data_IF_636640778345
#
_entry.id   IF_636640778345
#
_cell.length_a   1.000
_cell.length_b   1.000
_cell.length_c   1.000
_cell.angle_alpha   90.00
_cell.angle_beta   90.00
_cell.angle_gamma   90.00
#
_symmetry.space_group_name_H-M   'P 1'
#
loop_
_entity.id
_entity.type
_entity.pdbx_description
1 polymer ?
#
# COMPACT_ATOMS: atom_id res chain seq x y z
N UNK A 1 3.76 -24.73 -14.93
CA UNK A 1 4.09 -24.55 -13.99
C UNK A 1 3.40 -24.66 -12.36
N UNK A 2 4.04 -25.45 -11.59
CA UNK A 2 2.87 -25.99 -10.14
C UNK A 2 2.54 -24.85 -9.53
N UNK A 3 1.27 -23.92 -8.86
CA UNK A 3 1.01 -23.35 -8.18
C UNK A 3 1.53 -23.86 -7.05
N UNK A 4 2.01 -22.76 -6.25
CA UNK A 4 2.72 -22.68 -4.82
C UNK A 4 1.20 -22.67 -4.13
N UNK A 5 0.18 -22.49 -4.73
CA UNK A 5 -1.20 -22.04 -3.57
C UNK A 5 -1.23 -23.19 -2.85
N UNK A 6 -1.28 -24.17 -3.30
CA UNK A 6 -1.72 -25.55 -1.81
C UNK A 6 -0.69 -25.82 -1.38
N UNK A 7 0.73 -25.48 -1.76
CA UNK A 7 1.77 -25.53 -0.13
C UNK A 7 1.62 -25.07 0.23
N UNK A 8 1.08 -23.17 0.30
CA UNK A 8 0.73 -22.24 1.14
C UNK A 8 -0.21 -22.57 1.82
N UNK A 9 -1.75 -23.09 1.12
CA UNK A 9 -2.90 -23.61 1.99
C UNK A 9 -2.49 -24.75 2.88
N UNK A 10 -1.64 -25.68 2.72
CA UNK A 10 -1.28 -27.15 3.81
C UNK A 10 -0.28 -26.62 5.17
N UNK A 11 0.46 -25.49 4.51
CA UNK A 11 1.29 -25.36 5.18
C UNK A 11 0.66 -24.33 6.20
N UNK A 12 -0.74 -23.76 5.96
CA UNK A 12 -1.36 -22.90 6.91
C UNK A 12 -0.93 -21.41 6.30
N UNK A 13 -0.41 -20.81 5.97
CA UNK A 13 0.20 -19.77 5.65
C UNK A 13 -1.05 -18.64 4.94
N UNK A 14 -1.48 -19.73 4.26
CA UNK A 14 -3.36 -19.23 3.55
C UNK A 14 -4.47 -20.66 4.23
N UNK A 15 -5.60 -19.30 3.95
CA UNK A 15 -6.67 -19.84 4.33
C UNK A 15 -8.04 -19.53 3.61
N UNK A 16 -8.66 -20.61 3.32
CA UNK A 16 -10.20 -19.81 2.96
C UNK A 16 -11.00 -19.63 3.13
N UNK A 17 -11.20 -18.59 2.76
CA UNK A 17 -12.13 -17.34 3.47
C UNK A 17 -14.11 -17.18 2.89
N UNK A 18 -13.87 -17.75 1.75
CA UNK A 18 -15.13 -18.14 0.92
C UNK A 18 -14.96 -18.67 -0.55
N UNK A 19 -16.14 -19.48 -0.94
CA UNK A 19 -16.17 -20.39 -1.74
C UNK A 19 -17.20 -20.04 -2.91
N UNK A 20 -17.24 -19.78 -4.18
CA UNK A 20 -18.38 -19.46 -5.11
C UNK A 20 -18.29 -21.00 -5.79
N UNK A 21 -19.63 -21.57 -5.47
CA UNK A 21 -19.72 -23.06 -6.36
C UNK A 21 -20.19 -22.48 -7.64
N UNK A 22 -20.51 -21.78 -8.21
CA UNK A 22 -20.85 -21.39 -9.58
C UNK A 22 -19.32 -21.11 -10.67
N UNK A 23 -18.00 -21.21 -9.71
CA UNK A 23 -17.47 -20.56 -10.39
C UNK A 23 -16.35 -21.57 -10.14
N UNK A 24 -16.32 -22.23 -9.41
CA UNK A 24 -15.51 -23.18 -8.24
C UNK A 24 -14.26 -22.55 -8.36
N UNK A 25 -14.32 -20.94 -7.66
CA UNK A 25 -13.78 -20.24 -7.30
C UNK A 25 -13.58 -19.82 -5.54
N UNK A 26 -12.27 -20.45 -4.95
CA UNK A 26 -11.95 -20.17 -3.70
C UNK A 26 -11.31 -18.70 -3.36
N UNK A 27 -11.74 -17.90 -2.90
CA UNK A 27 -11.46 -16.63 -1.60
C UNK A 27 -10.23 -17.28 -1.04
N UNK A 28 -9.01 -16.80 -1.49
CA UNK A 28 -8.30 -16.99 -0.15
C UNK A 28 -7.73 -16.19 0.45
N UNK A 29 -7.55 -16.27 1.82
CA UNK A 29 -6.43 -15.21 2.72
C UNK A 29 -5.48 -15.42 3.79
N UNK A 30 -5.29 -14.11 4.84
CA UNK A 30 -4.04 -15.04 5.60
C UNK A 30 -4.94 -15.12 6.56
N UNK A 31 -5.32 -16.45 7.58
CA UNK A 31 -5.71 -17.04 8.35
C UNK A 31 -5.68 -15.99 9.68
N UNK A 32 -4.67 -15.13 10.08
CA UNK A 32 -4.00 -14.47 11.48
C UNK A 32 -3.25 -13.78 11.08
N UNK A 33 -2.97 -12.97 12.22
CA UNK A 33 -1.73 -11.73 12.59
C UNK A 33 -0.84 -12.52 12.50
N UNK A 34 -0.56 -13.34 13.24
CA UNK A 34 0.74 -13.78 13.17
C UNK A 34 1.45 -14.28 12.29
N UNK A 35 0.35 -14.89 11.40
CA UNK A 35 0.94 -15.51 10.11
C UNK A 35 1.22 -14.02 8.92
N UNK A 36 0.59 -12.80 9.03
CA UNK A 36 1.03 -12.31 8.31
C UNK A 36 2.14 -11.41 9.02
N UNK A 37 2.47 -11.33 10.53
CA UNK A 37 3.68 -11.18 10.47
C UNK A 37 4.83 -11.61 10.67
N UNK A 38 4.59 -13.32 10.57
CA UNK A 38 5.54 -14.25 9.89
C UNK A 38 5.71 -13.97 8.64
N UNK A 39 4.90 -13.79 7.39
CA UNK A 39 5.22 -13.61 6.15
C UNK A 39 6.48 -12.08 6.21
N UNK A 40 5.85 -11.26 6.68
CA UNK A 40 6.46 -9.84 6.10
C UNK A 40 8.02 -10.03 7.26
N UNK A 41 8.31 -10.73 8.14
CA UNK A 41 9.65 -11.13 8.81
C UNK A 41 10.38 -11.99 8.09
N UNK A 42 9.75 -12.96 6.84
CA UNK A 42 10.54 -13.88 5.90
C UNK A 42 10.75 -13.16 4.89
N UNK A 43 9.78 -12.18 4.33
CA UNK A 43 10.17 -11.53 2.78
C UNK A 43 10.63 -10.22 3.38
N UNK A 44 10.63 -9.61 4.06
CA UNK A 44 11.36 -8.05 3.93
C UNK A 44 12.98 -8.58 4.09
N UNK A 45 13.51 -9.30 4.71
CA UNK A 45 14.72 -9.53 4.43
C UNK A 45 15.50 -10.04 3.19
N UNK A 46 14.47 -10.96 2.19
CA UNK A 46 14.83 -10.82 0.60
C UNK A 46 14.74 -9.53 0.09
N UNK A 47 14.53 -8.47 0.39
CA UNK A 47 14.01 -7.38 -0.12
C UNK A 47 15.50 -6.30 0.44
N UNK A 48 15.76 -6.56 2.21
CA UNK A 48 16.95 -5.53 2.21
C UNK A 48 18.12 -6.61 2.52
N UNK A 49 18.71 -6.42 1.79
CA UNK A 49 20.15 -6.95 2.20
C UNK A 49 20.86 -7.16 3.26
N UNK A 50 19.86 -7.13 3.99
CA UNK A 50 20.72 -7.40 5.67
C UNK A 50 19.69 -7.28 6.46
N UNK A 51 19.90 -8.83 7.23
CA UNK A 51 19.02 -9.18 8.21
C UNK A 51 18.81 -7.77 9.68
N UNK A 52 18.53 -6.60 9.34
CA UNK A 52 18.75 -6.26 10.38
C UNK A 52 16.79 -5.68 11.12
N UNK A 53 16.87 -6.13 12.69
CA UNK A 53 15.97 -5.72 13.56
C UNK A 53 14.99 -4.31 13.30
N UNK A 54 16.69 -3.59 13.33
CA UNK A 54 15.69 -2.60 12.20
C UNK A 54 14.77 -2.05 11.46
N UNK A 55 14.90 -2.67 10.50
CA UNK A 55 13.57 -2.80 9.07
C UNK A 55 11.94 -3.76 9.69
N UNK A 56 11.88 -4.45 10.25
CA UNK A 56 11.38 -5.27 11.16
C UNK A 56 10.33 -4.19 12.09
N UNK A 57 11.29 -3.61 12.66
CA UNK A 57 10.80 -2.56 13.82
C UNK A 57 10.14 -1.70 12.96
N UNK A 58 10.56 -1.22 11.79
CA UNK A 58 10.28 0.35 11.22
C UNK A 58 8.87 -0.09 10.05
N UNK A 59 8.82 -1.36 9.72
CA UNK A 59 7.26 -1.84 9.58
C UNK A 59 6.68 -1.67 10.35
N UNK A 60 6.49 -2.21 11.51
CA UNK A 60 5.76 -2.13 13.19
C UNK A 60 5.18 -0.85 13.08
N UNK A 61 6.62 -0.11 13.00
CA UNK A 61 6.00 1.46 13.59
C UNK A 61 5.50 2.34 12.27
N UNK A 62 5.65 1.82 11.48
CA UNK A 62 4.69 2.26 9.99
C UNK A 62 2.72 1.73 10.44
N UNK A 63 3.13 0.50 10.86
CA UNK A 63 1.48 -0.15 10.71
C UNK A 63 0.98 0.75 12.00
N UNK A 64 1.31 1.16 13.66
CA UNK A 64 1.23 2.08 14.29
C UNK A 64 0.74 3.30 14.28
N UNK A 65 1.43 3.95 13.06
CA UNK A 65 1.12 5.09 12.96
C UNK A 65 0.38 5.42 11.95
N UNK A 66 -0.28 4.11 10.68
CA UNK A 66 -1.65 4.38 10.05
C UNK A 66 -2.71 4.02 11.31
N UNK A 67 -2.84 2.95 11.95
CA UNK A 67 -3.78 2.83 12.36
C UNK A 67 -4.35 3.87 13.63
N UNK A 68 -2.94 4.97 14.01
CA UNK A 68 -3.43 6.20 15.56
C UNK A 68 -3.33 7.17 14.27
N UNK A 69 -3.65 7.02 12.79
CA UNK A 69 -4.04 7.98 12.12
C UNK A 69 -3.12 9.00 11.53
N UNK A 70 -1.83 9.00 12.54
CA UNK A 70 -0.31 9.25 11.87
C UNK A 70 0.21 9.11 10.48
N UNK A 71 -0.52 9.09 9.63
CA UNK A 71 -0.03 8.46 8.23
C UNK A 71 1.01 9.54 7.53
N UNK A 72 1.37 10.70 8.10
CA UNK A 72 2.19 11.53 7.89
C UNK A 72 3.53 10.84 8.08
N UNK A 73 3.37 10.23 9.45
CA UNK A 73 4.47 9.73 10.35
C UNK A 73 5.18 8.12 9.56
N UNK A 74 3.85 7.44 9.18
CA UNK A 74 3.87 6.38 8.43
C UNK A 74 4.89 7.00 6.58
N UNK A 75 4.75 7.69 6.05
CA UNK A 75 5.42 8.30 4.54
C UNK A 75 6.66 8.57 5.06
N UNK A 76 7.26 9.06 6.10
CA UNK A 76 8.45 9.71 7.03
C UNK A 76 8.96 8.27 7.44
N UNK A 77 8.91 7.21 7.69
CA UNK A 77 9.41 6.06 8.12
C UNK A 77 9.36 4.89 6.77
N UNK A 78 8.41 5.36 5.96
CA UNK A 78 8.58 4.74 4.40
C UNK A 78 9.72 5.27 3.73
N UNK A 79 9.48 6.46 3.30
CA UNK A 79 11.15 7.51 2.96
C UNK A 79 12.62 6.84 3.14
N UNK A 80 12.19 6.31 4.44
CA UNK A 80 13.56 6.48 5.35
C UNK A 80 13.97 4.09 5.31
N UNK A 81 12.81 4.20 5.13
CA UNK A 81 13.17 2.06 5.02
C UNK A 81 13.20 2.16 3.29
N UNK A 82 12.43 3.07 2.20
CA UNK A 82 13.18 2.94 0.81
C UNK A 82 14.53 2.90 0.84
N UNK A 83 14.98 3.63 1.80
CA UNK A 83 16.68 4.14 1.18
C UNK A 83 17.55 2.88 1.71
N UNK A 84 16.85 1.93 2.45
CA UNK A 84 17.56 1.10 3.07
C UNK A 84 17.54 -0.12 1.60
N UNK A 85 16.58 -0.47 0.76
CA UNK A 85 16.10 -1.27 -0.12
C UNK A 85 17.49 -1.55 -1.25
N UNK A 86 18.14 -2.49 -1.45
CA UNK A 86 18.99 -2.94 -2.40
C UNK A 86 18.52 -2.15 -4.02
N UNK A 87 19.52 -1.74 -4.62
CA UNK A 87 19.42 -1.36 -6.12
C UNK A 87 18.76 -2.89 -6.94
N UNK A 88 18.19 -2.31 -7.47
CA UNK A 88 17.42 -4.03 -8.68
C UNK A 88 17.37 -2.81 -9.97
N UNK A 89 18.25 -3.43 -11.04
CA UNK A 89 18.36 -3.25 -12.53
C UNK A 89 16.57 -2.83 -12.87
N UNK A 90 16.14 -2.41 -13.68
CA UNK A 90 14.46 -2.32 -14.20
C UNK A 90 13.46 -1.67 -13.03
N UNK A 91 14.13 -0.63 -11.84
CA UNK A 91 13.08 -0.06 -10.80
C UNK A 91 12.64 1.25 -11.55
N UNK A 92 13.12 1.87 -12.51
CA UNK A 92 13.10 3.07 -12.76
C UNK A 92 11.93 3.81 -13.57
N UNK A 93 10.48 3.13 -12.84
CA UNK A 93 9.21 3.45 -13.82
C UNK A 93 7.90 3.61 -12.40
N UNK A 94 7.39 4.39 -12.70
CA UNK A 94 6.03 4.47 -11.52
C UNK A 94 5.89 3.25 -10.85
N UNK A 95 5.24 2.29 -12.20
CA UNK A 95 4.43 1.36 -11.41
C UNK A 95 6.00 0.08 -10.59
N UNK A 96 6.43 0.52 -10.69
CA UNK A 96 7.81 -0.65 -9.68
C UNK A 96 7.32 0.10 -8.50
N UNK A 97 7.06 1.72 -7.57
CA UNK A 97 6.84 1.60 -6.59
C UNK A 97 5.62 2.07 -6.13
N UNK A 98 4.83 1.77 -7.19
CA UNK A 98 2.97 1.27 -6.90
C UNK A 98 3.40 -0.31 -6.25
N UNK A 99 3.98 -0.84 -7.43
CA UNK A 99 3.85 -2.72 -7.05
C UNK A 99 4.68 -2.44 -5.15
N UNK A 100 5.32 -1.68 -4.79
CA UNK A 100 6.46 -2.12 -3.51
C UNK A 100 5.25 -1.44 -2.44
N UNK A 101 4.31 0.02 -2.74
CA UNK A 101 3.16 0.35 -1.62
C UNK A 101 2.11 -0.84 -1.19
N UNK A 102 1.97 -1.43 -2.89
CA UNK A 102 1.14 -2.43 -2.52
C UNK A 102 1.48 -3.55 -1.82
N UNK A 103 2.64 -3.93 -2.30
CA UNK A 103 2.96 -4.72 -1.01
C UNK A 103 3.01 -4.42 0.31
N UNK A 104 3.83 -3.40 1.07
CA UNK A 104 4.02 -3.18 2.04
C UNK A 104 2.50 -2.97 2.94
N UNK A 105 2.09 -1.96 2.30
CA UNK A 105 0.84 -1.58 2.83
C UNK A 105 -0.31 -2.82 3.34
N UNK A 106 -0.50 -3.93 2.51
CA UNK A 106 -0.93 -5.21 2.26
C UNK A 106 -0.48 -6.22 3.46
N UNK A 107 0.66 -6.29 3.40
CA UNK A 107 1.79 -6.47 4.86
C UNK A 107 1.43 -5.92 6.25
N UNK A 108 1.16 -4.62 6.06
CA UNK A 108 0.97 -4.29 6.94
C UNK A 108 -0.71 -4.02 7.47
N UNK A 109 -1.35 -5.39 6.75
CA UNK A 109 -2.74 -5.99 7.31
C UNK A 109 -3.73 -4.47 6.29
N UNK A 110 -3.30 -3.52 5.22
CA UNK A 110 -4.35 -2.77 5.37
C UNK A 110 -5.05 -3.35 3.81
N UNK A 111 -6.56 -2.97 3.72
CA UNK A 111 -6.85 -3.39 2.65
C UNK A 111 -6.69 -2.51 1.40
N UNK A 112 -5.84 -2.98 0.27
CA UNK A 112 -5.49 -2.26 -0.88
C UNK A 112 -5.84 -2.84 -2.25
N UNK A 113 -6.37 -1.67 -2.77
CA UNK A 113 -6.73 -1.60 -4.05
C UNK A 113 -6.31 -0.91 -5.06
N UNK A 114 -5.47 -1.02 -5.95
CA UNK A 114 -4.35 -0.36 -7.24
C UNK A 114 -5.41 -0.31 -8.60
N UNK A 115 -5.01 0.66 -9.28
CA UNK A 115 -5.49 0.95 -10.67
C UNK A 115 -7.19 1.35 -10.90
N UNK A 116 -7.58 2.06 -9.42
CA UNK A 116 -9.08 1.80 -9.34
C UNK A 116 -9.49 2.21 -10.28
N UNK A 117 -10.61 2.32 -11.28
CA UNK A 117 -11.13 2.85 -12.10
C UNK A 117 -12.26 3.57 -11.38
N UNK A 118 -12.45 4.89 -12.16
CA UNK A 118 -13.74 6.17 -11.29
C UNK A 118 -14.06 6.07 -12.63
N UNK A 119 -15.29 7.04 -13.03
CA UNK A 119 -15.79 7.46 -13.94
C UNK A 119 -15.00 8.63 -14.68
N UNK A 120 -13.93 9.47 -14.29
CA UNK A 120 -13.09 10.58 -14.70
C UNK A 120 -11.68 9.94 -15.02
N UNK A 121 -11.06 8.60 -14.44
CA UNK A 121 -9.66 8.00 -14.68
C UNK A 121 -10.00 6.65 -13.99
N UNK A 122 -8.33 6.71 -13.73
CA UNK A 122 -8.05 5.68 -12.96
C UNK A 122 -6.99 5.94 -11.61
N UNK A 123 -7.44 5.61 -10.53
CA UNK A 123 -6.14 6.32 -9.29
C UNK A 123 -5.43 4.94 -8.65
N UNK A 124 -4.03 5.60 -8.98
CA UNK A 124 -2.99 4.67 -8.49
C UNK A 124 -3.19 3.67 -7.64
N UNK A 125 -3.78 4.07 -6.59
CA UNK A 125 -3.93 3.45 -5.08
C UNK A 125 -4.93 4.04 -4.37
N UNK A 126 -5.47 2.83 -3.61
CA UNK A 126 -6.81 3.24 -2.47
C UNK A 126 -6.54 2.47 -1.32
N UNK A 127 -6.51 2.99 -0.12
CA UNK A 127 -5.80 2.45 1.09
C UNK A 127 -7.30 2.21 2.24
N UNK A 128 -7.69 1.27 2.38
CA UNK A 128 -9.02 1.57 3.51
C UNK A 128 -8.43 0.85 4.81
N UNK A 129 -8.46 1.85 5.64
CA UNK A 129 -8.28 1.08 7.30
C UNK A 129 -10.14 1.07 8.15
N UNK A 130 -9.51 0.52 9.21
CA UNK A 130 -11.04 0.51 10.00
C UNK A 130 -11.82 1.84 10.12
N UNK A 131 -11.22 2.92 9.86
CA UNK A 131 -12.04 4.27 9.76
C UNK A 131 -11.55 5.25 9.07
N UNK A 132 -10.26 5.05 8.39
CA UNK A 132 -10.30 6.06 6.99
C UNK A 132 -10.13 5.58 5.50
N UNK A 133 -10.05 5.80 4.29
CA UNK A 133 -10.08 5.91 3.36
C UNK A 133 -9.03 6.60 2.38
N UNK A 134 -7.68 6.23 2.46
CA UNK A 134 -6.86 7.15 1.29
C UNK A 134 -6.92 6.81 0.28
N UNK A 135 -6.94 8.17 -0.88
CA UNK A 135 -6.74 7.96 -2.17
C UNK A 135 -5.78 8.37 -2.47
N UNK A 136 -5.14 7.68 -3.01
CA UNK A 136 -3.37 7.82 -3.57
C UNK A 136 -3.04 8.16 -5.14
N UNK A 137 -2.08 9.17 -5.25
CA UNK A 137 -1.55 9.53 -6.64
C UNK A 137 -0.32 9.22 -6.44
N UNK A 138 0.19 8.56 -7.59
CA UNK A 138 1.58 8.40 -7.44
C UNK A 138 2.34 9.40 -8.84
N UNK A 139 3.62 10.04 -8.20
CA UNK A 139 4.57 10.70 -9.52
C UNK A 139 5.53 9.81 -8.99
N UNK A 140 6.42 10.33 -10.60
CA UNK A 140 8.12 9.69 -10.58
C UNK A 140 9.25 10.91 -11.13
N UNK A 141 9.85 11.37 -10.39
CA UNK A 141 10.72 12.25 -10.86
C UNK A 141 9.66 13.67 -11.17
N UNK A 142 8.58 14.19 -9.97
CA UNK A 142 7.90 15.38 -10.96
C UNK A 142 7.43 15.97 -9.21
N UNK A 143 6.35 16.13 -8.79
CA UNK A 143 5.96 16.92 -7.45
C UNK A 143 4.54 16.13 -7.37
N UNK A 144 4.72 16.32 -5.50
CA UNK A 144 3.67 15.68 -4.94
C UNK A 144 2.08 16.60 -5.22
N UNK A 145 2.49 18.04 -5.58
CA UNK A 145 1.28 19.13 -5.73
C UNK A 145 0.99 18.34 -7.20
N UNK A 146 2.02 17.90 -8.27
CA UNK A 146 1.09 17.36 -9.44
C UNK A 146 -0.28 16.78 -9.44
N UNK A 147 0.75 15.45 -7.91
CA UNK A 147 0.03 14.33 -7.94
C UNK A 147 -1.71 14.50 -7.29
N UNK A 148 -1.86 15.66 -6.61
CA UNK A 148 -3.07 16.14 -5.52
C UNK A 148 -3.62 16.77 -6.70
N UNK A 149 -3.17 17.88 -7.42
CA UNK A 149 -3.89 18.47 -8.65
C UNK A 149 -4.85 17.33 -9.68
N UNK A 150 -3.82 16.05 -9.99
CA UNK A 150 -4.45 15.29 -10.58
C UNK A 150 -5.79 14.46 -10.01
N UNK A 151 -5.35 13.87 -8.24
CA UNK A 151 -6.89 13.70 -7.48
C UNK A 151 -8.33 14.71 -7.59
N UNK A 152 -7.97 16.10 -7.77
CA UNK A 152 -8.87 16.96 -7.39
C UNK A 152 -9.42 17.05 -9.20
N UNK A 153 -8.85 17.52 -10.05
CA UNK A 153 -9.22 17.28 -11.00
C UNK A 153 -10.01 16.18 -11.83
N UNK A 154 -9.55 15.02 -11.47
CA UNK A 154 -10.39 13.84 -11.90
C UNK A 154 -11.48 13.53 -10.71
N UNK A 155 -11.59 14.30 -9.56
CA UNK A 155 -12.48 14.07 -8.54
C UNK A 155 -13.02 12.42 -8.39
N UNK A 156 -11.29 11.95 -7.63
CA UNK A 156 -11.41 10.70 -7.13
C UNK A 156 -12.27 9.96 -6.09
N UNK A 157 -11.75 10.57 -5.36
CA UNK A 157 -12.91 10.93 -4.06
C UNK A 157 -14.49 10.46 -3.88
N UNK A 158 -15.10 11.28 -5.11
CA UNK A 158 -16.63 11.83 -4.84
C UNK A 158 -16.53 9.56 -5.60
N UNK A 159 -16.21 9.27 -6.03
CA UNK A 159 -16.15 7.51 -6.22
C UNK A 159 -16.32 7.09 -4.87
N UNK A 160 -16.24 7.01 -3.79
CA UNK A 160 -15.98 7.08 -2.46
C UNK A 160 -16.71 7.05 -1.45
N UNK A 161 -17.50 8.53 -1.70
CA UNK A 161 -18.32 9.06 -0.96
C UNK A 161 -19.48 7.93 0.23
N UNK A 162 -20.08 7.12 -0.91
CA UNK A 162 -20.93 6.08 0.13
C UNK A 162 -20.31 5.19 0.63
N UNK A 163 -18.97 4.68 0.56
CA UNK A 163 -18.34 4.30 1.86
C UNK A 163 -18.66 4.18 3.49
N UNK A 164 -18.99 5.48 3.52
CA UNK A 164 -19.37 5.65 5.22
C UNK A 164 -17.55 6.40 5.93
N UNK A 165 -16.45 5.93 4.98
CA UNK A 165 -15.55 7.01 5.62
C UNK A 165 -15.02 7.80 5.04
N UNK A 166 -14.35 8.89 6.14
CA UNK A 166 -13.57 10.36 6.16
C UNK A 166 -12.96 9.90 4.76
N UNK A 167 -12.49 10.68 3.81
CA UNK A 167 -11.46 10.24 2.82
C UNK A 167 -10.37 11.26 2.70
N UNK A 168 -9.38 10.49 2.83
CA UNK A 168 -8.14 11.44 2.73
C UNK A 168 -7.04 11.07 1.77
N UNK A 169 -6.65 12.54 1.09
CA UNK A 169 -6.56 12.58 -0.12
C UNK A 169 -4.89 12.57 -0.06
N UNK A 170 -3.53 12.05 -0.96
CA UNK A 170 -2.51 12.14 -0.94
C UNK A 170 -2.21 11.78 -2.04
N UNK A 171 -1.14 12.80 -2.44
CA UNK A 171 -0.25 12.79 -3.60
C UNK A 171 1.26 12.26 -2.85
N UNK A 172 2.28 11.70 -3.67
CA UNK A 172 3.25 11.39 -3.69
C UNK A 172 4.10 11.47 -4.85
N UNK A 173 5.55 11.79 -4.41
CA UNK A 173 6.21 11.73 -6.05
C UNK A 173 7.46 10.78 -5.05
N UNK A 174 8.19 10.24 -6.10
CA UNK A 174 9.07 9.62 -5.82
C UNK A 174 9.98 10.45 -6.75
N UNK A 175 11.43 10.33 -5.66
CA UNK A 175 12.70 10.94 -6.51
C UNK A 175 13.66 9.34 -6.75
N UNK A 176 13.64 10.03 -8.52
CA UNK A 176 14.46 8.74 -9.15
C UNK A 176 15.78 8.29 -8.80
N UNK A 177 16.53 9.74 -8.48
CA UNK A 177 18.00 9.83 -8.09
C UNK A 177 18.00 9.22 -6.56
N UNK A 178 17.33 9.33 -5.66
CA UNK A 178 17.34 9.02 -4.34
C UNK A 178 16.54 7.61 -4.30
N UNK A 179 15.72 7.37 -5.11
CA UNK A 179 15.14 5.89 -5.18
C UNK A 179 14.02 5.83 -4.16
N UNK A 180 13.58 7.22 -3.43
CA UNK A 180 12.68 6.85 -2.08
C UNK A 180 11.69 8.20 -2.53
N UNK A 181 10.82 8.27 -1.42
CA UNK A 181 9.60 9.42 -1.68
C UNK A 181 10.41 10.80 -1.57
N UNK A 182 10.34 11.69 -2.79
CA UNK A 182 10.71 12.78 -2.43
C UNK A 182 9.88 14.03 -1.96
N UNK A 183 8.64 13.85 -1.64
CA UNK A 183 8.06 14.86 -1.33
C UNK A 183 6.30 14.15 -1.39
N UNK A 184 5.85 14.50 -0.37
CA UNK A 184 4.17 14.02 -0.41
C UNK A 184 3.20 15.35 0.12
N UNK A 185 2.20 15.05 -0.32
CA UNK A 185 0.96 16.13 0.04
C UNK A 185 -0.10 15.83 0.83
N UNK A 186 -0.56 15.72 2.01
CA UNK A 186 -2.02 15.10 2.00
C UNK A 186 -2.96 15.85 2.67
N UNK A 187 -4.65 15.93 2.19
CA UNK A 187 -5.30 16.76 2.49
C UNK A 187 -6.76 15.97 3.03
N UNK A 188 -7.09 16.19 4.20
CA UNK A 188 -8.36 15.44 4.23
C UNK A 188 -9.91 16.15 3.63
N UNK A 189 -10.79 15.90 3.11
CA UNK A 189 -11.73 16.12 3.02
C UNK A 189 -12.84 15.99 4.07
N UNK A 190 -12.51 17.33 5.14
CA UNK A 190 -13.56 17.47 6.44
C UNK A 190 -14.71 17.13 5.82
N UNK A 191 -15.81 16.50 6.09
CA UNK A 191 -17.28 15.89 5.63
C UNK A 191 -17.60 18.02 5.99
N UNK A 192 -18.35 18.86 4.74
CA UNK A 192 -18.95 19.93 5.48
C UNK A 192 -20.01 19.48 6.59
N UNK A 193 -20.14 19.76 7.78
CA UNK A 193 -21.31 19.77 8.91
C UNK A 193 -22.47 20.45 8.10
#
# INVERSE_FOLDING_TARGET
MTSITPLLYQSGYVTIKDYNPMGNLYTLDIPNKEIRVGLMQSLIPNYLNERTETGITTVALMAIAIQEGRFEDSLGLLQEFLLTVPYCDNTDYEGHYQQMLYIIFSLLGMFVDVEVRTPRGRVDMVMRTADTLYVMELKLGGDAAAAMHQIELKDYPSRFIRCGLPVVKVGINFDRERRTIGNWEIKSDTPAN
#
